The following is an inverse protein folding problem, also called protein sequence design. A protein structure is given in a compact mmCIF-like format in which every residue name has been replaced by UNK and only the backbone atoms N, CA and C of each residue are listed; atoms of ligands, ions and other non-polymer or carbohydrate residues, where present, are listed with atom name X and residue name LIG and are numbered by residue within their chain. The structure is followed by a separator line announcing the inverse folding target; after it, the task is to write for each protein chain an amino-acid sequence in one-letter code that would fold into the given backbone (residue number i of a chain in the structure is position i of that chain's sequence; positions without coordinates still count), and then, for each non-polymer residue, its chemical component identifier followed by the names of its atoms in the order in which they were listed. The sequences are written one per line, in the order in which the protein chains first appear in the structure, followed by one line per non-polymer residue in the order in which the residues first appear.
data_IF_562646956107
#
_entry.id   IF_562646956107
#
_cell.length_a   1.000
_cell.length_b   1.000
_cell.length_c   1.000
_cell.angle_alpha   90.00
_cell.angle_beta   90.00
_cell.angle_gamma   90.00
#
_symmetry.space_group_name_H-M   'P 1'
#
loop_
_entity.id
_entity.type
_entity.pdbx_description
1 polymer ?
#
# COMPACT_ATOMS: atom_id res chain seq x y z
N UNK A 1 -14.68 7.62 -72.97
CA UNK A 1 -14.90 7.11 -72.07
C UNK A 1 -13.97 7.02 -71.16
N UNK A 2 -14.81 8.19 -69.95
CA UNK A 2 -14.36 8.75 -68.28
C UNK A 2 -14.12 7.29 -67.54
N UNK A 3 -13.19 6.91 -66.85
CA UNK A 3 -13.22 6.07 -65.83
C UNK A 3 -13.64 6.83 -64.48
N UNK A 4 -14.90 7.19 -63.45
CA UNK A 4 -14.87 7.45 -62.18
C UNK A 4 -13.90 7.57 -61.29
N UNK A 5 -13.44 8.88 -60.70
CA UNK A 5 -12.69 9.38 -59.96
C UNK A 5 -13.30 9.05 -58.71
N UNK A 6 -13.44 7.77 -58.23
CA UNK A 6 -14.13 7.52 -56.97
C UNK A 6 -13.42 6.55 -56.45
N UNK A 7 -12.22 6.77 -55.48
CA UNK A 7 -11.47 5.83 -54.07
C UNK A 7 -10.90 6.66 -53.06
N UNK A 8 -10.23 7.69 -53.41
CA UNK A 8 -9.34 8.52 -52.29
C UNK A 8 -9.95 8.50 -51.03
N UNK A 9 -10.80 8.94 -50.79
CA UNK A 9 -11.76 8.95 -49.62
C UNK A 9 -12.28 7.81 -48.60
N UNK A 10 -12.03 6.76 -49.92
CA UNK A 10 -12.73 5.31 -49.22
C UNK A 10 -11.47 4.39 -48.24
N UNK A 11 -10.25 4.70 -49.01
CA UNK A 11 -9.30 3.64 -48.70
C UNK A 11 -8.62 4.73 -47.49
N UNK A 12 -8.77 5.95 -47.14
CA UNK A 12 -8.48 6.55 -45.94
C UNK A 12 -9.63 6.10 -45.16
N UNK A 13 -10.83 5.89 -45.21
CA UNK A 13 -11.50 5.38 -44.11
C UNK A 13 -11.16 4.20 -43.55
N UNK A 14 -11.34 3.17 -45.50
CA UNK A 14 -10.85 1.82 -44.58
C UNK A 14 -9.43 1.68 -43.47
N UNK A 15 -8.54 2.65 -43.82
CA UNK A 15 -7.28 2.57 -43.34
C UNK A 15 -7.38 2.60 -42.06
N UNK A 16 -8.34 3.95 -41.68
CA UNK A 16 -8.83 4.30 -40.15
C UNK A 16 -9.02 3.22 -39.19
N UNK A 17 -9.76 2.53 -39.83
CA UNK A 17 -10.54 1.46 -39.14
C UNK A 17 -9.82 0.56 -38.55
N UNK A 18 -9.02 0.28 -39.21
CA UNK A 18 -7.98 -0.96 -38.90
C UNK A 18 -6.99 -0.25 -37.72
N UNK A 19 -6.07 0.53 -38.21
CA UNK A 19 -5.23 1.49 -37.25
C UNK A 19 -5.84 1.51 -35.57
N UNK A 20 -7.17 2.22 -35.65
CA UNK A 20 -8.04 2.45 -34.44
C UNK A 20 -8.00 1.28 -33.10
N UNK A 21 -8.51 0.04 -33.48
CA UNK A 21 -8.18 -0.86 -32.63
C UNK A 21 -7.04 -1.56 -32.51
N UNK A 22 -6.44 -1.64 -33.33
CA UNK A 22 -4.28 -1.76 -32.94
C UNK A 22 -3.67 -0.89 -32.17
N UNK A 23 -4.09 0.61 -32.15
CA UNK A 23 -3.73 1.63 -31.22
C UNK A 23 -4.51 1.35 -30.04
N UNK A 24 -5.87 0.80 -30.03
CA UNK A 24 -6.40 0.76 -28.64
C UNK A 24 -6.08 -0.74 -27.81
N UNK A 25 -5.58 -1.84 -28.76
CA UNK A 25 -5.18 -2.62 -28.14
C UNK A 25 -3.61 -2.14 -27.44
N UNK A 26 -2.43 -1.58 -28.33
CA UNK A 26 -1.74 -1.18 -27.72
C UNK A 26 -1.33 -0.32 -26.64
N UNK A 27 -2.69 0.72 -26.29
CA UNK A 27 -2.78 1.99 -25.33
C UNK A 27 -3.33 0.48 -24.01
N UNK A 28 -3.91 -0.41 -24.08
CA UNK A 28 -4.33 -1.54 -23.36
C UNK A 28 -3.42 -2.24 -22.64
N UNK A 29 -2.67 -2.68 -23.92
CA UNK A 29 -1.18 -3.45 -23.58
C UNK A 29 0.16 -2.87 -23.30
N UNK A 30 -0.24 -1.61 -23.26
CA UNK A 30 1.15 -1.19 -23.18
C UNK A 30 2.16 -1.14 -22.22
N UNK A 31 2.87 -1.80 -21.56
CA UNK A 31 4.00 -2.13 -20.72
C UNK A 31 3.35 -1.04 -20.05
N UNK A 32 2.69 -1.23 -18.62
CA UNK A 32 2.56 -0.18 -17.82
C UNK A 32 3.75 -0.13 -17.26
N UNK A 33 4.85 0.90 -17.43
CA UNK A 33 6.24 0.89 -16.41
C UNK A 33 6.33 0.51 -15.50
N UNK A 34 6.70 -0.40 -14.70
CA UNK A 34 6.94 -1.58 -13.21
C UNK A 34 7.73 -0.85 -12.50
N UNK A 35 8.35 0.48 -12.99
CA UNK A 35 8.67 1.69 -11.87
C UNK A 35 6.94 1.71 -11.08
N UNK A 36 6.79 1.37 -9.92
CA UNK A 36 5.72 2.27 -9.05
C UNK A 36 5.71 3.76 -9.03
N UNK A 37 4.80 4.30 -8.96
CA UNK A 37 4.37 5.40 -9.17
C UNK A 37 5.31 6.48 -7.83
N UNK A 38 4.96 7.55 -8.23
CA UNK A 38 5.88 8.25 -6.67
C UNK A 38 4.75 8.10 -5.90
N UNK A 39 3.28 8.38 -5.89
CA UNK A 39 2.61 7.82 -4.74
C UNK A 39 2.48 6.43 -4.23
N UNK A 40 2.70 5.41 -4.62
CA UNK A 40 3.20 4.22 -4.70
C UNK A 40 3.89 3.54 -3.73
N UNK A 41 5.32 4.44 -4.10
CA UNK A 41 6.67 4.58 -3.56
C UNK A 41 6.36 4.73 -2.16
N UNK A 42 5.65 6.22 -1.63
CA UNK A 42 5.26 7.00 -0.89
C UNK A 42 4.56 5.76 0.30
N UNK A 43 3.87 5.05 -0.39
CA UNK A 43 2.79 3.96 0.38
C UNK A 43 3.84 2.86 0.70
N UNK A 44 4.30 2.51 0.49
CA UNK A 44 5.66 1.33 0.35
C UNK A 44 6.43 1.83 1.35
N UNK A 45 6.91 2.91 1.43
CA UNK A 45 8.05 3.24 2.43
C UNK A 45 7.21 3.89 4.02
N UNK A 46 5.72 4.12 3.59
CA UNK A 46 4.42 4.18 4.82
C UNK A 46 4.78 2.41 5.14
N UNK A 47 4.57 1.49 4.16
CA UNK A 47 4.48 0.12 4.77
C UNK A 47 5.70 -0.25 5.50
N UNK A 48 7.03 -0.05 4.60
CA UNK A 48 8.78 -0.33 5.61
C UNK A 48 8.39 0.65 6.95
N UNK A 49 8.15 1.35 7.35
CA UNK A 49 8.02 2.66 8.48
C UNK A 49 7.25 0.99 9.45
N UNK A 50 5.94 0.57 9.33
CA UNK A 50 5.15 -0.33 9.93
C UNK A 50 5.86 -1.33 9.87
N UNK A 51 7.66 -2.20 9.70
CA UNK A 51 7.81 -3.37 10.21
C UNK A 51 8.86 -3.21 11.33
N UNK A 52 8.94 -1.41 11.87
CA UNK A 52 9.73 -1.72 12.85
C UNK A 52 8.94 -1.99 14.41
N UNK A 53 7.66 -2.08 13.64
CA UNK A 53 6.65 -2.25 14.80
C UNK A 53 5.61 -3.08 14.67
N UNK A 54 5.64 -3.92 13.57
CA UNK A 54 4.56 -5.50 13.65
C UNK A 54 5.25 -6.38 14.31
N UNK A 55 6.52 -6.70 14.17
CA UNK A 55 7.26 -8.11 15.15
C UNK A 55 6.76 -7.74 16.70
N UNK A 56 6.86 -6.61 16.76
CA UNK A 56 6.73 -6.39 18.24
C UNK A 56 5.52 -6.09 18.51
N UNK A 57 4.21 -6.06 18.09
CA UNK A 57 3.29 -5.96 17.80
C UNK A 57 2.82 -7.05 17.69
N UNK A 58 2.96 -8.62 16.82
CA UNK A 58 2.47 -9.52 17.14
C UNK A 58 2.93 -10.25 18.56
N UNK A 59 3.75 -10.05 19.27
CA UNK A 59 4.46 -10.77 19.94
C UNK A 59 3.33 -9.56 21.46
N UNK A 60 3.43 -8.63 21.36
CA UNK A 60 2.16 -8.40 22.18
C UNK A 60 0.41 -9.27 22.38
N UNK A 61 0.55 -9.40 20.62
CA UNK A 61 -0.64 -10.19 20.53
C UNK A 61 -1.04 -11.34 21.52
N UNK A 62 0.29 -11.60 21.94
CA UNK A 62 1.01 -13.05 22.46
C UNK A 62 1.03 -13.40 23.99
N UNK A 63 0.72 -11.61 24.44
CA UNK A 63 1.09 -10.80 25.50
C UNK A 63 2.61 -10.60 26.54
N UNK A 64 2.96 -10.75 25.39
CA UNK A 64 4.59 -10.27 25.59
C UNK A 64 4.61 -8.79 25.34
N UNK A 65 5.07 -8.45 26.25
CA UNK A 65 5.14 -6.76 26.31
C UNK A 65 6.81 -6.29 25.85
N UNK A 66 6.87 -5.46 24.71
CA UNK A 66 8.10 -5.05 24.10
C UNK A 66 8.18 -2.92 25.32
N UNK A 67 9.67 -3.11 25.80
CA UNK A 67 9.23 -2.03 26.59
C UNK A 67 9.80 -0.71 25.44
N UNK A 68 10.05 -0.85 24.70
CA UNK A 68 9.98 0.22 23.89
C UNK A 68 8.77 0.57 22.63
N UNK A 69 8.09 -0.39 22.32
CA UNK A 69 7.03 -0.81 21.37
C UNK A 69 6.40 0.54 21.07
N UNK A 70 5.41 1.10 22.52
CA UNK A 70 4.84 2.30 22.81
C UNK A 70 5.46 3.84 21.66
N UNK A 71 6.67 4.06 22.18
CA UNK A 71 7.92 5.11 21.47
C UNK A 71 7.91 4.36 19.87
N UNK A 72 8.50 3.57 19.43
CA UNK A 72 8.85 2.92 18.43
C UNK A 72 7.55 2.74 17.26
N UNK A 73 5.98 3.06 17.72
CA UNK A 73 5.14 3.13 17.46
C UNK A 73 4.79 4.51 17.11
N UNK A 74 4.50 5.20 18.37
CA UNK A 74 4.77 6.72 17.98
C UNK A 74 6.10 6.82 16.71
N UNK A 75 6.65 6.78 16.46
CA UNK A 75 8.36 7.68 15.55
C UNK A 75 7.45 6.91 14.50
N UNK A 76 7.27 5.58 13.61
CA UNK A 76 6.49 5.20 12.80
C UNK A 76 5.56 5.69 12.88
N UNK A 77 4.52 6.45 13.13
CA UNK A 77 3.57 6.93 13.19
C UNK A 77 3.55 8.41 12.49
N UNK A 78 3.96 8.86 13.39
CA UNK A 78 4.79 10.55 12.80
C UNK A 78 5.85 10.14 10.89
N UNK A 79 6.22 9.11 10.57
CA UNK A 79 7.22 8.85 9.67
C UNK A 79 5.82 8.59 8.42
N UNK A 80 4.54 7.49 8.93
CA UNK A 80 3.60 7.19 8.10
C UNK A 80 2.66 8.87 7.68
N UNK A 81 2.67 9.35 8.84
CA UNK A 81 2.02 10.80 8.70
C UNK A 81 3.19 11.47 7.19
N UNK A 82 3.95 11.20 7.61
CA UNK A 82 4.88 12.46 6.64
C UNK A 82 4.85 11.77 5.68
N UNK A 83 4.61 10.60 4.86
CA UNK A 83 4.55 10.35 3.50
C UNK A 83 2.94 10.33 3.22
N UNK A 84 2.36 10.11 4.17
CA UNK A 84 0.57 10.10 3.70
C UNK A 84 0.71 11.77 2.94
N UNK A 85 1.58 12.59 3.89
CA UNK A 85 1.68 14.51 3.39
C UNK A 85 2.05 14.42 1.60
N UNK A 86 2.79 13.72 1.41
CA UNK A 86 3.52 13.58 0.27
C UNK A 86 2.70 13.11 -1.35
N UNK A 87 1.69 12.22 -0.33
CA UNK A 87 0.68 11.17 -1.41
C UNK A 87 -0.30 12.76 -2.33
N UNK A 88 -0.21 12.35 -3.57
CA UNK A 88 -0.92 13.25 -4.41
C UNK A 88 -2.06 12.94 -4.70
N UNK A 89 -2.47 11.50 -4.71
CA UNK A 89 -3.64 10.28 -4.72
C UNK A 89 -4.58 10.89 -3.51
N UNK A 90 -5.65 11.41 -3.04
CA UNK A 90 -6.56 11.35 -2.18
C UNK A 90 -7.06 10.51 -1.65
N UNK A 91 -7.28 9.53 -2.44
CA UNK A 91 -7.50 8.43 -2.13
C UNK A 91 -6.63 7.27 -1.48
N UNK A 92 -5.43 7.20 -2.14
CA UNK A 92 -4.17 6.57 -1.35
C UNK A 92 -3.59 7.37 -0.07
N UNK A 93 -3.69 8.40 -0.06
CA UNK A 93 -3.40 9.68 0.88
C UNK A 93 -4.51 9.17 2.03
N UNK A 94 -5.65 9.04 1.74
CA UNK A 94 -6.81 8.58 2.73
C UNK A 94 -6.16 6.94 3.44
N UNK A 95 -5.78 6.06 2.65
CA UNK A 95 -5.22 4.68 3.20
C UNK A 95 -4.20 4.72 3.75
N UNK A 96 -2.78 5.38 3.44
CA UNK A 96 -2.07 5.55 4.42
C UNK A 96 -1.85 6.46 5.45
N UNK A 97 -2.92 7.67 5.76
CA UNK A 97 -3.59 8.06 6.79
C UNK A 97 -4.30 7.12 8.06
N UNK A 98 -5.06 6.41 7.40
CA UNK A 98 -5.43 4.97 8.02
C UNK A 98 -4.53 4.25 8.74
N UNK A 99 -3.35 4.04 7.70
CA UNK A 99 -2.42 2.88 8.63
C UNK A 99 -1.83 3.80 9.65
N UNK A 100 -1.68 5.31 9.25
CA UNK A 100 -0.72 6.29 10.66
C UNK A 100 -2.02 5.75 11.67
N UNK A 101 -2.96 5.88 11.31
CA UNK A 101 -4.28 6.00 12.96
C UNK A 101 -4.13 4.51 12.99
N UNK A 102 -3.95 3.91 12.52
CA UNK A 102 -3.65 2.24 13.19
C UNK A 102 -2.45 2.37 13.98
N UNK A 103 -1.42 2.11 13.49
CA UNK A 103 -0.65 2.52 14.21
C UNK A 103 -0.11 3.53 15.74
N UNK A 104 -1.00 4.69 15.59
CA UNK A 104 -1.45 5.56 16.81
C UNK A 104 -2.15 4.72 17.89
N UNK A 105 -2.97 4.43 16.87
CA UNK A 105 -3.60 3.72 18.56
C UNK A 105 -2.01 2.09 18.83
N UNK A 106 -1.47 1.29 18.35
CA UNK A 106 -0.56 0.82 19.16
C UNK A 106 -0.12 1.44 20.13
N UNK A 107 0.39 2.36 19.59
CA UNK A 107 1.37 3.20 20.63
C UNK A 107 0.96 3.93 21.83
N UNK A 108 -0.77 3.60 21.54
CA UNK A 108 -1.43 4.40 23.17
C UNK A 108 -1.99 3.18 23.98
N UNK A 109 -2.34 1.59 23.05
CA UNK A 109 -2.65 0.95 23.54
C UNK A 109 -1.62 -0.17 24.47
N UNK A 110 -2.06 -0.74 25.27
CA UNK A 110 -1.16 -1.56 26.13
C UNK A 110 -1.19 -3.29 25.28
N UNK A 111 -0.18 -3.95 25.12
CA UNK A 111 -0.01 -5.48 25.16
C UNK A 111 -0.24 -6.37 26.77
N UNK A 112 -0.12 -5.39 27.68
CA UNK A 112 -0.66 -5.88 28.68
C UNK A 112 -1.14 -5.14 29.67
N UNK A 113 -2.72 -5.71 29.74
CA UNK A 113 -3.56 -4.58 30.53
C UNK A 113 -3.83 -4.97 31.71
N UNK A 114 -3.62 -4.78 32.88
CA UNK A 114 -4.32 -5.02 33.86
C UNK A 114 -5.74 -5.29 34.11
N UNK A 115 -6.19 -6.15 34.97
CA UNK A 115 -5.88 -6.94 35.58
C UNK A 115 -5.60 -8.53 35.08
N UNK A 116 -6.18 -8.69 33.75
CA UNK A 116 -6.04 -10.08 33.10
C UNK A 116 -4.82 -10.11 32.22
N UNK A 117 -3.78 -9.42 32.09
CA UNK A 117 -2.58 -9.35 31.38
C UNK A 117 -2.64 -9.55 29.69
N UNK A 118 -3.93 -9.26 29.54
CA UNK A 118 -4.29 -9.38 27.63
C UNK A 118 -4.09 -7.95 27.24
N UNK A 119 -3.70 -7.64 26.19
CA UNK A 119 -4.14 -6.63 25.71
C UNK A 119 -5.11 -5.81 25.33
N UNK A 120 -4.99 -4.58 25.40
CA UNK A 120 -6.66 -3.69 25.16
C UNK A 120 -6.84 -3.31 24.07
N UNK A 121 -8.36 -2.68 23.68
CA UNK A 121 -8.77 -2.49 22.73
C UNK A 121 -7.88 -1.90 22.03
N UNK A 122 -7.06 -1.05 22.10
CA UNK A 122 -6.63 0.24 21.36
C UNK A 122 -5.71 -0.69 20.41
N UNK A 123 -4.63 -1.45 21.37
CA UNK A 123 -3.41 -2.44 21.23
C UNK A 123 -4.00 -3.64 19.98
N UNK A 124 -5.39 -4.06 20.49
CA UNK A 124 -5.83 -5.61 19.72
C UNK A 124 -6.01 -4.61 18.31
N UNK A 125 -7.08 -3.59 18.39
CA UNK A 125 -7.87 -2.67 17.40
C UNK A 125 -6.57 -2.05 16.18
N UNK A 126 -5.59 -1.31 16.75
CA UNK A 126 -4.43 -0.83 16.26
C UNK A 126 -4.05 -1.85 15.18
N UNK A 127 -3.65 -2.99 15.73
CA UNK A 127 -2.65 -4.26 15.11
C UNK A 127 -3.51 -4.83 14.09
N UNK A 128 -4.95 -5.22 14.05
CA UNK A 128 -5.63 -5.56 13.23
C UNK A 128 -6.04 -4.39 11.77
N UNK A 129 -6.62 -3.07 12.75
CA UNK A 129 -6.24 -1.94 11.52
C UNK A 129 -5.45 -1.86 10.80
N UNK A 130 -4.17 -1.88 11.72
CA UNK A 130 -3.08 -1.76 10.49
C UNK A 130 -2.91 -3.48 9.65
N UNK A 131 -3.20 -4.08 10.01
CA UNK A 131 -3.37 -4.91 9.10
C UNK A 131 -4.15 -5.24 7.82
N UNK A 132 -5.32 -4.57 8.25
CA UNK A 132 -6.45 -4.03 6.67
C UNK A 132 -5.89 -3.19 6.28
N UNK A 133 -5.17 -1.98 6.33
CA UNK A 133 -4.77 -0.82 6.12
C UNK A 133 -3.55 -1.52 5.04
N UNK A 134 -2.81 -1.76 5.21
CA UNK A 134 -1.52 -2.46 4.50
C UNK A 134 -2.37 -3.48 3.71
N UNK A 135 -3.32 -4.33 4.16
CA UNK A 135 -4.37 -5.11 2.79
C UNK A 135 -4.77 -3.89 1.61
N UNK A 136 -5.24 -2.31 2.22
CA UNK A 136 -5.86 -1.86 1.43
C UNK A 136 -4.66 -1.25 0.41
N UNK A 137 -3.72 -1.02 1.13
CA UNK A 137 -2.63 -0.25 0.09
C UNK A 137 -2.03 -1.40 -0.75
N UNK A 138 -2.00 -2.19 -0.66
CA UNK A 138 -1.67 -3.31 -1.56
C UNK A 138 -2.23 -3.86 -2.52
N UNK A 139 -3.64 -3.92 -2.38
CA UNK A 139 -4.76 -3.57 -3.55
C UNK A 139 -4.82 -2.34 -4.22
N UNK A 140 -4.20 -1.35 -4.14
CA UNK A 140 -4.12 0.25 -4.75
C UNK A 140 -2.73 0.16 -5.64
N UNK A 141 -1.77 -0.54 -4.58
CA UNK A 141 -0.40 -0.47 -5.28
C UNK A 141 0.67 -1.91 -5.23
N UNK A 142 0.18 -2.70 -5.70
CA UNK A 142 1.10 -4.69 -6.11
C UNK A 142 1.91 -4.61 -5.01
N UNK A 143 2.54 -3.30 -5.55
CA UNK A 143 4.45 -3.55 -4.63
C UNK A 143 4.85 -3.31 -3.31
N UNK A 144 3.56 -2.95 -2.96
CA UNK A 144 3.25 -2.16 -1.81
C UNK A 144 3.74 -3.30 -0.33
N UNK A 145 4.55 -3.52 0.72
CA UNK A 145 5.27 -4.69 1.51
C UNK A 145 5.79 -5.68 1.18
N UNK A 146 6.56 -5.62 -0.16
CA UNK A 146 7.08 -7.03 -1.15
C UNK A 146 8.69 -6.53 -0.76
N UNK A 147 8.92 -6.26 -0.01
CA UNK A 147 10.45 -6.07 0.20
C UNK A 147 10.29 -7.22 1.00
N UNK A 148 12.16 -7.84 0.35
CA UNK A 148 12.58 -8.59 1.16
C UNK A 148 12.77 -9.00 2.87
N UNK A 149 11.92 -9.20 3.47
CA UNK A 149 12.21 -9.65 5.06
C UNK A 149 13.53 -9.75 4.95
N UNK A 150 14.19 -8.83 5.78
CA UNK A 150 15.60 -9.13 6.04
C UNK A 150 16.02 -10.62 6.73
N UNK A 151 16.96 -11.79 6.76
CA UNK A 151 17.21 -12.87 6.76
C UNK A 151 16.98 -13.17 8.12
N UNK A 152 17.66 -11.89 9.07
CA UNK A 152 18.10 -11.86 10.30
C UNK A 152 16.50 -11.64 10.91
N UNK A 153 15.27 -11.57 10.71
CA UNK A 153 14.32 -11.36 11.51
C UNK A 153 13.94 -13.05 11.61
N UNK A 154 13.61 -12.97 13.39
CA UNK A 154 13.16 -14.70 13.88
C UNK A 154 11.92 -14.71 12.80
N UNK A 155 12.03 -16.46 12.49
CA UNK A 155 11.21 -16.87 12.00
C UNK A 155 10.02 -17.37 12.61
N UNK A 156 8.75 -16.49 12.15
CA UNK A 156 7.27 -17.05 13.36
C UNK A 156 7.20 -18.78 13.34
N UNK A 157 7.26 -18.85 14.56
CA UNK A 157 6.71 -20.23 15.09
C UNK A 157 5.46 -20.84 14.07
N UNK A 158 5.59 -22.20 13.74
CA UNK A 158 4.68 -22.41 12.97
C UNK A 158 3.76 -23.02 14.05
#
# INVERSE_FOLDING_TARGET
MGLPDWSRGKITLAMGAVAAPIALILILTAPRDNAPSADCQRADDAAHHLMAVFPAAMRGMGGHSEPNLSRTAAEAEAAVRGEAAAVQDPELRTRVLKLADAVHRISKGSPNAPPSGFPDRDFVGGYQDSTAALHALKLMCPNVGTDEIPADTPALPN
#
